data_IF_630589347796
#
_entry.id   IF_630589347796
#
_cell.length_a   1.000
_cell.length_b   1.000
_cell.length_c   1.000
_cell.angle_alpha   90.00
_cell.angle_beta   90.00
_cell.angle_gamma   90.00
#
_symmetry.space_group_name_H-M   'P 1'
#
loop_
_entity.id
_entity.type
_entity.pdbx_description
1 polymer ?
#
# COMPACT_ATOMS: atom_id res chain seq x y z
N UNK A 1 -3.01 -10.98 -17.04
CA UNK A 1 -1.30 -10.92 -16.89
C UNK A 1 -0.81 -9.73 -16.30
N UNK A 2 0.16 -9.63 -15.11
CA UNK A 2 0.79 -8.78 -14.74
C UNK A 2 2.30 -8.99 -14.74
N UNK A 3 2.66 -7.51 -15.25
CA UNK A 3 4.14 -7.33 -15.35
C UNK A 3 4.41 -6.19 -14.21
N UNK A 4 5.20 -7.33 -13.66
CA UNK A 4 6.26 -6.37 -12.23
C UNK A 4 7.47 -6.38 -13.01
N UNK A 5 7.83 -4.85 -11.96
CA UNK A 5 9.13 -4.75 -12.09
C UNK A 5 9.94 -4.72 -10.72
N UNK A 6 11.01 -5.59 -10.74
CA UNK A 6 11.49 -5.61 -9.07
C UNK A 6 13.02 -4.90 -9.59
N UNK A 7 13.73 -4.76 -8.18
CA UNK A 7 14.72 -4.65 -7.57
C UNK A 7 15.92 -5.91 -7.53
N UNK A 8 16.76 -6.13 -8.25
CA UNK A 8 17.33 -7.86 -8.32
C UNK A 8 18.14 -8.27 -7.10
N UNK A 9 17.93 -7.42 -6.15
CA UNK A 9 19.01 -7.59 -4.79
C UNK A 9 18.39 -8.04 -3.90
N UNK A 10 16.94 -6.77 -3.40
CA UNK A 10 16.59 -6.91 -2.30
C UNK A 10 14.97 -7.55 -3.27
N UNK A 11 14.70 -8.00 -3.95
CA UNK A 11 13.37 -8.64 -4.52
C UNK A 11 12.20 -7.77 -4.61
N UNK A 12 12.04 -6.29 -3.84
CA UNK A 12 10.94 -5.67 -3.68
C UNK A 12 10.79 -5.04 -4.94
N UNK A 13 9.49 -4.81 -5.09
CA UNK A 13 8.32 -4.82 -6.25
C UNK A 13 8.63 -3.12 -6.39
N UNK A 14 8.79 -2.36 -7.33
CA UNK A 14 9.10 -1.15 -7.58
C UNK A 14 7.87 -0.09 -8.88
N UNK A 15 7.51 -1.02 -9.55
CA UNK A 15 6.33 -0.64 -10.01
C UNK A 15 5.49 -2.08 -10.86
N UNK A 16 4.08 -1.83 -10.98
CA UNK A 16 4.04 -2.94 -11.60
C UNK A 16 2.74 -2.64 -13.07
N UNK A 17 2.07 -3.38 -14.34
CA UNK A 17 1.91 -2.57 -14.99
C UNK A 17 0.48 -3.79 -15.49
N UNK A 18 -0.79 -3.65 -15.45
CA UNK A 18 -1.71 -4.19 -16.37
C UNK A 18 -1.49 -4.65 -17.60
N UNK A 19 -2.08 -5.53 -18.05
CA UNK A 19 -1.99 -5.85 -19.47
C UNK A 19 -2.18 -4.63 -20.32
N UNK A 20 -2.81 -4.02 -20.65
CA UNK A 20 -2.67 -2.70 -21.42
C UNK A 20 -1.88 -1.70 -21.36
N UNK A 21 -0.90 -1.66 -20.48
CA UNK A 21 0.25 -1.03 -20.19
C UNK A 21 1.91 -1.91 -20.15
N UNK A 22 1.53 -2.81 -20.35
CA UNK A 22 3.16 -3.44 -20.42
C UNK A 22 3.87 -3.10 -21.54
N UNK A 23 5.40 -3.03 -20.90
CA UNK A 23 6.41 -2.35 -21.74
C UNK A 23 6.53 -1.33 -22.01
N UNK A 24 5.57 0.05 -21.26
CA UNK A 24 5.95 1.03 -21.61
C UNK A 24 7.20 1.66 -20.68
N UNK A 25 7.40 1.10 -19.93
CA UNK A 25 8.35 1.71 -18.35
C UNK A 25 9.92 1.10 -18.87
N UNK A 26 10.87 1.73 -19.21
CA UNK A 26 12.29 1.43 -19.29
C UNK A 26 12.46 0.75 -17.71
N UNK A 27 13.42 -0.35 -18.29
CA UNK A 27 14.40 -0.40 -17.02
C UNK A 27 15.24 -0.10 -16.02
N UNK A 28 14.71 0.32 -14.76
CA UNK A 28 16.18 1.15 -13.97
C UNK A 28 17.39 0.22 -13.88
N UNK A 29 18.70 1.13 -13.75
CA UNK A 29 19.79 0.42 -13.20
C UNK A 29 19.60 -0.98 -11.85
N UNK A 30 20.33 -1.86 -11.88
CA UNK A 30 19.40 -2.52 -10.46
C UNK A 30 18.20 -3.25 -10.91
N UNK A 31 17.80 -2.99 -11.45
CA UNK A 31 15.92 -3.90 -11.46
C UNK A 31 15.95 -4.46 -13.29
N UNK A 32 14.95 -5.81 -12.85
CA UNK A 32 14.05 -6.24 -13.99
C UNK A 32 13.05 -6.23 -13.75
N UNK A 33 12.52 -7.38 -14.31
CA UNK A 33 10.83 -7.35 -14.58
C UNK A 33 10.41 -9.05 -14.75
N UNK A 34 9.58 -9.15 -14.44
CA UNK A 34 8.86 -10.60 -14.54
C UNK A 34 7.25 -10.48 -14.81
N UNK A 35 6.62 -11.50 -15.61
CA UNK A 35 5.19 -11.58 -16.36
C UNK A 35 4.59 -12.74 -15.10
N UNK A 36 3.67 -12.10 -14.35
CA UNK A 36 2.50 -13.22 -13.64
C UNK A 36 1.08 -13.62 -14.23
N UNK A 37 0.51 -14.27 -14.87
CA UNK A 37 -0.27 -14.84 -14.75
C UNK A 37 -1.45 -14.62 -13.24
N UNK A 38 -1.02 -13.32 -12.48
CA UNK A 38 -2.09 -13.18 -11.61
C UNK A 38 -2.70 -11.68 -11.64
N UNK A 39 -3.49 -11.44 -11.03
CA UNK A 39 -4.32 -9.92 -11.13
C UNK A 39 -2.98 -9.16 -9.93
N UNK A 40 -3.27 -7.91 -10.63
CA UNK A 40 -2.84 -6.61 -9.62
C UNK A 40 -3.47 -6.84 -8.20
N UNK A 41 -2.58 -6.60 -6.97
CA UNK A 41 -3.26 -6.54 -5.53
C UNK A 41 -4.47 -5.33 -5.92
N UNK A 42 -5.32 -5.44 -5.24
CA UNK A 42 -6.45 -4.56 -5.39
C UNK A 42 -6.97 -4.15 -3.64
N UNK A 43 -5.89 -4.63 -2.82
CA UNK A 43 -5.72 -3.17 -1.76
C UNK A 43 -5.22 -1.51 -2.44
N UNK A 44 -5.61 -0.71 -1.98
CA UNK A 44 -4.94 0.35 -2.32
C UNK A 44 -3.88 0.92 -1.20
N UNK A 45 -3.91 0.42 0.18
CA UNK A 45 -2.96 0.52 1.19
C UNK A 45 -1.60 -0.20 0.91
N UNK A 46 -1.59 -0.89 0.50
CA UNK A 46 0.12 -1.50 -0.19
C UNK A 46 1.16 -0.92 -1.00
N UNK A 47 1.37 -0.10 -0.80
CA UNK A 47 2.63 0.25 -2.07
C UNK A 47 3.07 -0.36 -2.92
N UNK A 48 3.62 -0.71 -3.94
CA UNK A 48 4.49 -1.64 -4.62
C UNK A 48 5.50 -2.06 -3.75
N UNK A 49 6.03 -0.91 -3.43
CA UNK A 49 7.50 -1.46 -2.38
C UNK A 49 7.11 -2.28 -1.61
N UNK A 50 5.83 -2.10 -0.89
CA UNK A 50 5.47 -3.11 0.21
C UNK A 50 5.03 -4.74 -0.38
N UNK A 51 5.99 -4.87 -1.31
CA UNK A 51 5.48 -5.82 -2.08
C UNK A 51 6.74 -6.66 -2.44
N UNK A 52 7.37 -7.80 -1.92
CA UNK A 52 8.27 -8.81 -2.15
C UNK A 52 8.18 -9.63 -3.43
N UNK A 53 9.00 -9.55 -4.42
CA UNK A 53 8.89 -10.59 -5.21
C UNK A 53 9.62 -12.31 -5.37
N UNK A 54 8.79 -13.65 -5.13
CA UNK A 54 9.67 -14.70 -4.66
C UNK A 54 9.91 -15.53 -5.82
N UNK A 55 9.86 -15.38 -7.12
CA UNK A 55 10.08 -15.88 -7.81
C UNK A 55 9.28 -16.50 -9.17
N UNK A 56 7.94 -16.53 -8.19
CA UNK A 56 6.85 -17.27 -8.79
C UNK A 56 5.19 -16.16 -8.68
N UNK A 57 5.50 -15.45 -7.30
CA UNK A 57 4.06 -14.83 -6.85
C UNK A 57 5.16 -13.20 -6.70
N UNK A 58 4.22 -12.34 -5.94
CA UNK A 58 4.56 -11.26 -5.07
C UNK A 58 4.22 -11.45 -4.00
N UNK A 59 4.32 -10.91 -2.68
CA UNK A 59 4.20 -11.16 -1.36
C UNK A 59 4.10 -9.84 -0.60
N UNK A 60 3.68 -9.76 0.33
CA UNK A 60 3.89 -8.55 1.50
C UNK A 60 5.27 -8.80 1.98
N UNK A 61 5.87 -7.95 2.14
CA UNK A 61 6.94 -7.67 3.15
C UNK A 61 7.39 -7.94 4.84
N UNK A 62 7.87 -8.56 5.15
CA UNK A 62 7.93 -9.05 6.37
C UNK A 62 7.42 -8.04 7.53
N UNK A 63 8.76 -6.92 6.33
CA UNK A 63 8.26 -5.72 7.24
C UNK A 63 7.00 -4.75 7.08
N UNK A 64 6.43 -5.59 6.43
CA UNK A 64 5.20 -4.26 6.39
C UNK A 64 3.82 -4.36 7.25
N UNK A 65 3.89 -2.82 8.12
CA UNK A 65 2.67 -2.71 9.04
C UNK A 65 1.81 -2.01 8.01
N UNK A 66 0.33 -2.60 8.10
CA UNK A 66 -0.73 -1.68 7.61
C UNK A 66 -0.76 -0.55 8.26
N UNK A 67 -1.15 0.81 7.43
CA UNK A 67 -1.52 2.25 7.90
C UNK A 67 -3.01 1.95 8.98
N UNK A 68 -2.76 2.63 10.01
CA UNK A 68 -4.20 2.35 10.62
C UNK A 68 -4.88 2.61 10.05
N UNK A 69 -5.84 2.31 10.09
CA UNK A 69 -7.19 2.11 9.61
C UNK A 69 -7.83 3.92 10.04
N UNK A 70 -8.18 4.30 8.55
CA UNK A 70 -8.87 6.29 8.72
C UNK A 70 -9.54 6.35 9.86
N UNK A 71 -8.97 7.88 10.56
CA UNK A 71 -9.62 8.06 11.32
C UNK A 71 -11.13 8.69 11.09
N UNK A 72 -12.45 8.51 11.66
CA UNK A 72 -13.43 9.11 11.13
C UNK A 72 -13.24 10.59 12.20
N UNK A 73 -12.46 11.41 11.68
CA UNK A 73 -12.47 12.68 12.46
C UNK A 73 -13.94 13.79 12.72
N UNK A 74 -14.84 13.34 12.17
CA UNK A 74 -16.84 14.02 12.54
C UNK A 74 -16.76 13.37 13.75
N UNK A 75 -16.66 12.02 13.58
CA UNK A 75 -16.98 11.37 14.91
C UNK A 75 -15.96 11.68 16.23
N UNK A 76 -15.06 11.54 16.06
CA UNK A 76 -14.00 12.01 17.06
C UNK A 76 -14.07 13.46 17.20
N UNK A 77 -14.30 13.89 16.62
CA UNK A 77 -14.56 15.89 16.75
C UNK A 77 -15.73 16.39 17.50
N UNK A 78 -16.91 14.95 17.09
CA UNK A 78 -18.05 15.12 17.82
C UNK A 78 -18.18 14.68 19.46
N UNK A 79 -17.91 13.86 19.62
CA UNK A 79 -16.98 13.22 21.01
C UNK A 79 -16.34 14.06 21.77
N UNK A 80 -15.42 14.39 20.76
CA UNK A 80 -14.98 15.83 22.19
C UNK A 80 -15.74 16.51 22.26
N UNK A 81 -15.90 17.47 21.35
CA UNK A 81 -17.05 18.78 21.65
C UNK A 81 -17.85 18.16 23.15
N UNK A 82 -18.85 16.91 22.84
CA UNK A 82 -19.47 16.51 23.87
C UNK A 82 -18.72 16.03 25.00
N UNK A 83 -17.58 15.91 25.38
CA UNK A 83 -16.81 15.72 26.04
C UNK A 83 -16.56 17.37 27.30
N UNK A 84 -15.95 18.06 25.93
CA UNK A 84 -16.18 19.11 26.60
C UNK A 84 -17.17 20.08 27.17
N UNK A 85 -18.46 19.84 26.67
CA UNK A 85 -19.82 20.49 27.10
C UNK A 85 -20.06 19.65 28.21
N UNK A 86 -19.93 18.46 28.79
CA UNK A 86 -20.21 17.78 29.96
C UNK A 86 -18.98 18.16 31.03
N UNK A 87 -18.33 18.76 30.70
CA UNK A 87 -16.55 19.45 31.78
C UNK A 87 -17.45 20.90 31.94
N UNK A 88 -17.71 21.54 30.95
CA UNK A 88 -17.98 22.90 31.04
C UNK A 88 -19.07 22.89 32.10
N UNK A 89 -20.46 22.14 31.56
CA UNK A 89 -21.56 22.12 32.49
C UNK A 89 -21.25 21.69 34.04
N UNK A 90 -20.33 21.21 34.41
CA UNK A 90 -19.31 20.40 36.11
C UNK A 90 -18.76 21.66 36.66
N UNK A 91 -18.10 22.30 35.73
CA UNK A 91 -17.78 23.37 36.65
C UNK A 91 -18.34 24.86 36.69
N UNK A 92 -19.79 25.04 36.13
CA UNK A 92 -21.08 26.14 36.32
C UNK A 92 -21.47 25.35 37.84
#
# INVERSE_FOLDING_TARGET
MLEIFYEVATKIVTAWRSEGRQGTRPILEGETKAMLDIEPPRDPRPSCRDYIFDGVSIKLSPDFVPPPEPRDLKVEIDKLKAKVEKLEERLK
#
